data_IF_375621342249
#
_entry.id   IF_375621342249
#
_cell.length_a   1.000
_cell.length_b   1.000
_cell.length_c   1.000
_cell.angle_alpha   90.00
_cell.angle_beta   90.00
_cell.angle_gamma   90.00
#
_symmetry.space_group_name_H-M   'P 1'
#
loop_
_entity.id
_entity.type
_entity.pdbx_description
1 polymer ?
#
# COMPACT_ATOMS: atom_id res chain seq x y z
N UNK A 1 -15.72 31.41 3.17
CA UNK A 1 -15.28 30.23 3.28
C UNK A 1 -15.01 28.73 3.75
N UNK A 2 -16.23 28.68 3.36
CA UNK A 2 -17.08 27.30 3.96
C UNK A 2 -17.19 26.55 2.41
N UNK A 3 -16.65 27.02 1.16
CA UNK A 3 -16.90 25.76 -0.31
C UNK A 3 -16.25 24.97 -0.49
N UNK A 4 -14.91 25.08 0.12
CA UNK A 4 -13.65 23.75 -0.16
C UNK A 4 -13.30 22.84 0.18
N UNK A 5 -13.64 23.09 1.58
CA UNK A 5 -13.76 21.57 2.38
C UNK A 5 -14.59 20.87 2.05
N UNK A 6 -15.95 21.25 1.92
CA UNK A 6 -16.70 20.57 0.81
C UNK A 6 -16.86 19.62 0.07
N UNK A 7 -16.35 20.57 -1.08
CA UNK A 7 -15.50 20.07 -2.38
C UNK A 7 -14.59 18.86 -2.54
N UNK A 8 -13.25 19.35 -1.36
CA UNK A 8 -12.58 17.88 -1.31
C UNK A 8 -13.07 16.94 -0.55
N UNK A 9 -14.15 16.90 -0.09
CA UNK A 9 -14.77 15.61 0.69
C UNK A 9 -15.71 15.01 -0.15
N UNK A 10 -16.54 15.60 -1.16
CA UNK A 10 -17.13 15.02 -2.56
C UNK A 10 -15.91 14.44 -3.27
N UNK A 11 -14.86 14.75 -3.44
CA UNK A 11 -13.74 14.52 -4.74
C UNK A 11 -13.37 13.11 -3.64
N UNK A 12 -12.80 13.03 -2.89
CA UNK A 12 -12.30 12.45 -1.53
C UNK A 12 -13.05 10.96 -2.14
N UNK A 13 -14.72 11.07 -2.05
CA UNK A 13 -15.61 9.89 -1.95
C UNK A 13 -15.75 9.75 -3.66
N UNK A 14 -15.41 10.49 -4.32
CA UNK A 14 -15.80 9.90 -5.75
C UNK A 14 -14.49 9.03 -6.08
N UNK A 15 -13.53 9.32 -5.43
CA UNK A 15 -11.70 8.22 -5.78
C UNK A 15 -12.12 7.17 -4.30
N UNK A 16 -12.77 6.53 -3.54
CA UNK A 16 -12.87 5.88 -2.82
C UNK A 16 -13.80 4.88 -3.06
N UNK A 17 -13.39 3.27 -2.69
CA UNK A 17 -14.06 2.12 -2.64
C UNK A 17 -14.02 2.06 -0.38
N UNK A 18 -15.62 1.25 -0.24
CA UNK A 18 -16.05 1.05 1.37
C UNK A 18 -15.82 -0.26 1.14
N UNK A 19 -15.17 -0.99 1.94
CA UNK A 19 -15.33 -2.55 2.42
C UNK A 19 -16.92 -2.45 3.49
N UNK A 20 -17.55 -3.34 2.79
CA UNK A 20 -18.27 -3.71 3.73
C UNK A 20 -18.47 -5.37 3.84
N UNK A 21 -18.95 -5.91 5.15
CA UNK A 21 -18.66 -7.25 5.56
C UNK A 21 -20.53 -7.57 6.28
N UNK A 22 -20.60 -9.27 5.52
CA UNK A 22 -21.98 -9.41 6.03
C UNK A 22 -21.26 -10.75 7.23
N UNK A 23 -21.58 -10.45 8.39
CA UNK A 23 -21.45 -11.27 9.64
C UNK A 23 -22.34 -12.49 9.23
N UNK A 24 -22.13 -13.18 8.76
CA UNK A 24 -22.90 -14.87 8.75
C UNK A 24 -23.39 -15.11 9.63
N UNK A 25 -22.93 -15.25 11.03
CA UNK A 25 -23.39 -15.48 12.50
C UNK A 25 -24.62 -14.50 12.83
N UNK A 26 -24.26 -13.36 12.84
CA UNK A 26 -25.56 -12.09 12.97
C UNK A 26 -26.28 -11.88 11.93
N UNK A 27 -25.81 -12.38 10.96
CA UNK A 27 -27.12 -12.18 9.58
C UNK A 27 -26.87 -10.51 9.37
N UNK A 28 -25.94 -9.95 9.05
CA UNK A 28 -26.26 -8.60 9.17
C UNK A 28 -24.62 -7.76 8.22
N UNK A 29 -25.26 -6.90 7.39
CA UNK A 29 -24.36 -6.25 6.86
C UNK A 29 -23.71 -4.99 7.37
N UNK A 30 -22.64 -4.74 7.80
CA UNK A 30 -21.57 -3.18 8.58
C UNK A 30 -20.56 -3.25 7.98
N UNK A 31 -20.52 -2.36 7.88
CA UNK A 31 -18.77 -1.65 7.57
C UNK A 31 -17.58 -1.44 8.19
N UNK A 32 -16.36 -1.85 7.91
CA UNK A 32 -15.29 -2.47 8.00
C UNK A 32 -14.68 -1.06 8.60
N UNK A 33 -14.61 -0.52 9.75
CA UNK A 33 -13.98 0.67 11.08
C UNK A 33 -12.26 0.14 10.95
N UNK A 34 -11.65 -1.18 11.06
CA UNK A 34 -10.22 -1.36 11.67
C UNK A 34 -10.34 -2.63 11.60
N UNK A 35 -8.85 -3.13 11.63
CA UNK A 35 -8.49 -4.63 12.38
C UNK A 35 -7.47 -4.37 13.32
N UNK A 36 -8.07 -4.94 14.94
CA UNK A 36 -7.17 -4.65 16.01
C UNK A 36 -5.53 -5.99 15.70
N UNK A 37 -4.74 -5.45 15.99
CA UNK A 37 -3.87 -6.37 16.85
C UNK A 37 -3.41 -7.71 16.93
N UNK A 38 -5.06 -8.30 16.92
CA UNK A 38 -5.15 -8.94 17.26
C UNK A 38 -5.51 -9.80 16.37
N UNK A 39 -6.17 -9.40 15.14
CA UNK A 39 -6.88 -9.94 14.13
C UNK A 39 -8.27 -10.09 14.64
N UNK A 40 -8.80 -9.12 14.84
CA UNK A 40 -10.35 -9.05 15.57
C UNK A 40 -10.42 -7.61 14.67
N UNK A 41 -12.17 -7.74 13.53
CA UNK A 41 -11.91 -6.55 12.93
C UNK A 41 -13.00 -6.18 13.81
N UNK A 42 -13.41 -4.58 13.65
CA UNK A 42 -13.91 -3.15 14.23
C UNK A 42 -15.12 -3.52 12.99
N UNK A 43 -16.59 -3.70 13.42
CA UNK A 43 -17.35 -2.78 12.31
C UNK A 43 -18.07 -2.08 13.39
N UNK A 44 -19.19 -1.46 12.11
CA UNK A 44 -19.46 -0.19 12.65
C UNK A 44 -20.50 -0.23 11.81
N UNK A 45 -22.31 0.20 12.25
CA UNK A 45 -23.47 0.24 11.28
C UNK A 45 -23.14 1.21 9.99
N UNK A 46 -23.78 0.84 8.91
CA UNK A 46 -23.47 1.59 7.88
C UNK A 46 -24.28 2.69 7.60
N UNK A 47 -24.11 3.89 8.65
CA UNK A 47 -25.03 5.06 8.88
C UNK A 47 -23.96 6.31 8.33
N UNK A 48 -24.99 7.21 7.90
CA UNK A 48 -24.27 8.24 7.47
C UNK A 48 -23.97 9.20 8.96
N UNK A 49 -24.14 8.59 10.29
CA UNK A 49 -23.11 9.29 11.06
C UNK A 49 -22.13 8.45 11.61
N UNK A 50 -21.75 7.51 11.16
CA UNK A 50 -20.18 6.44 10.98
C UNK A 50 -19.64 6.54 10.13
N UNK A 51 -20.19 7.21 9.08
CA UNK A 51 -19.47 7.07 7.27
C UNK A 51 -18.17 7.77 7.26
N UNK A 52 -17.59 8.40 8.99
CA UNK A 52 -16.05 9.16 8.45
C UNK A 52 -15.19 8.05 9.12
N UNK A 53 -15.71 7.35 10.21
CA UNK A 53 -14.90 5.48 10.63
C UNK A 53 -14.95 4.65 9.39
N UNK A 54 -15.90 4.60 8.80
CA UNK A 54 -15.50 3.85 7.25
C UNK A 54 -14.03 3.33 6.83
N UNK A 55 -13.44 2.44 6.58
CA UNK A 55 -12.34 2.17 6.18
C UNK A 55 -12.53 2.45 4.55
N UNK A 56 -11.79 3.68 4.13
CA UNK A 56 -11.67 3.98 2.80
C UNK A 56 -10.66 3.68 2.03
N UNK A 57 -11.00 2.45 0.48
CA UNK A 57 -9.67 1.98 0.12
C UNK A 57 -9.53 3.10 -1.35
N UNK A 58 -8.59 3.27 -1.64
CA UNK A 58 -8.51 4.55 -2.67
C UNK A 58 -8.68 3.42 -3.84
N UNK A 59 -9.65 3.62 -4.89
CA UNK A 59 -9.93 3.41 -6.34
C UNK A 59 -9.22 3.55 -7.45
N UNK A 60 -7.90 4.65 -7.57
CA UNK A 60 -6.64 4.68 -8.51
C UNK A 60 -5.89 3.59 -8.58
N UNK A 61 -5.84 2.65 -7.69
CA UNK A 61 -5.32 1.13 -8.51
C UNK A 61 -5.73 -0.39 -7.46
N UNK A 62 -5.29 -1.14 -7.76
CA UNK A 62 -5.48 -2.35 -7.39
C UNK A 62 -5.66 -2.99 -6.00
N UNK A 63 -5.23 -1.67 -5.17
CA UNK A 63 -4.49 -1.54 -3.85
C UNK A 63 -5.39 -2.34 -3.26
N UNK A 64 -6.71 -2.54 -3.47
CA UNK A 64 -7.75 -3.53 -2.27
C UNK A 64 -7.16 -5.41 -2.94
N UNK A 65 -6.78 -5.45 -3.91
CA UNK A 65 -6.63 -7.02 -3.76
C UNK A 65 -5.22 -7.45 -2.80
N UNK A 66 -4.50 -6.47 -2.65
CA UNK A 66 -3.43 -6.88 -1.99
C UNK A 66 -3.87 -6.65 -0.40
N UNK A 67 -4.51 -5.21 -0.37
CA UNK A 67 -4.60 -5.04 1.16
C UNK A 67 -5.54 -6.04 1.75
N UNK A 68 -6.77 -6.52 0.60
CA UNK A 68 -7.66 -7.47 1.28
C UNK A 68 -7.34 -8.78 1.48
N UNK A 69 -6.14 -9.23 0.76
CA UNK A 69 -5.50 -10.52 0.75
C UNK A 69 -4.82 -10.41 2.40
N UNK A 70 -4.04 -8.79 2.51
CA UNK A 70 -3.29 -8.44 3.40
C UNK A 70 -4.31 -8.70 4.79
N UNK A 71 -5.24 -8.42 4.73
CA UNK A 71 -6.03 -7.79 5.75
C UNK A 71 -7.22 -9.61 6.01
N UNK A 72 -7.58 -9.98 5.14
CA UNK A 72 -8.07 -11.26 5.15
C UNK A 72 -7.20 -12.21 5.74
N UNK A 73 -5.91 -12.31 5.78
CA UNK A 73 -4.71 -13.07 6.12
C UNK A 73 -4.41 -12.80 7.81
N UNK A 74 -4.54 -11.52 8.21
CA UNK A 74 -5.02 -11.08 9.72
C UNK A 74 -5.98 -11.09 10.46
N UNK A 75 -7.35 -12.07 9.87
CA UNK A 75 -8.39 -12.01 10.17
C UNK A 75 -8.46 -13.33 11.04
N UNK A 76 -8.50 -13.11 12.25
CA UNK A 76 -8.90 -14.70 12.61
C UNK A 76 -10.13 -15.51 12.29
N UNK A 77 -10.98 -15.52 11.60
CA UNK A 77 -12.28 -16.37 11.70
C UNK A 77 -13.01 -15.52 10.07
N UNK A 78 -11.76 -15.84 9.08
CA UNK A 78 -12.04 -15.04 7.64
C UNK A 78 -13.38 -15.87 7.00
N UNK A 79 -13.78 -17.10 7.31
CA UNK A 79 -14.58 -17.96 6.39
C UNK A 79 -16.14 -17.52 7.13
N UNK A 80 -15.68 -16.58 8.23
CA UNK A 80 -17.30 -16.21 9.37
C UNK A 80 -17.82 -15.05 8.47
N UNK A 81 -17.07 -14.17 7.78
CA UNK A 81 -17.52 -13.00 6.97
C UNK A 81 -17.59 -13.35 5.47
N UNK A 82 -18.62 -12.77 4.75
CA UNK A 82 -18.52 -12.15 3.14
C UNK A 82 -18.12 -10.57 3.05
N UNK A 83 -17.24 -10.49 2.35
CA UNK A 83 -16.87 -9.03 2.22
C UNK A 83 -17.32 -8.85 1.00
N UNK A 84 -17.64 -6.99 0.70
CA UNK A 84 -18.03 -6.72 -0.46
C UNK A 84 -16.90 -5.58 -0.88
N UNK A 85 -17.01 -5.15 -1.64
CA UNK A 85 -16.12 -4.07 -2.51
C UNK A 85 -17.45 -2.83 -3.16
N UNK A 86 -17.49 -1.56 -2.19
CA UNK A 86 -18.70 -0.85 -2.90
C UNK A 86 -17.77 0.44 -2.88
N UNK A 87 -18.41 1.53 -4.05
CA UNK A 87 -17.99 2.48 -4.33
C UNK A 87 -18.34 3.90 -2.72
N UNK A 88 -17.73 4.34 -2.29
CA UNK A 88 -17.79 5.13 -1.32
C UNK A 88 -19.34 6.12 -1.06
N UNK A 89 -19.61 6.24 -2.54
CA UNK A 89 -20.35 6.88 -2.84
C UNK A 89 -21.96 6.27 -2.55
N UNK A 90 -21.70 5.47 -2.71
CA UNK A 90 -23.02 4.22 -2.80
C UNK A 90 -22.92 3.49 -2.02
N UNK A 91 -22.38 3.32 -1.13
CA UNK A 91 -21.81 2.77 0.00
C UNK A 91 -23.28 2.29 1.21
N UNK A 92 -23.84 3.56 1.76
CA UNK A 92 -25.11 2.93 2.28
C UNK A 92 -26.16 2.70 1.99
N UNK A 93 -26.32 3.25 0.51
CA UNK A 93 -27.34 2.59 -0.42
C UNK A 93 -27.08 1.20 -0.85
N UNK A 94 -25.97 0.50 -0.75
CA UNK A 94 -25.61 -0.67 -1.16
C UNK A 94 -26.19 -2.05 0.42
N UNK A 95 -25.32 -1.18 1.38
CA UNK A 95 -25.58 -1.34 2.40
C UNK A 95 -26.83 -1.94 3.24
N UNK A 96 -28.03 -0.93 2.66
CA UNK A 96 -29.21 -1.30 3.08
C UNK A 96 -29.75 -2.38 1.68
N UNK A 97 -29.84 -2.34 0.65
CA UNK A 97 -30.14 -3.33 -0.68
C UNK A 97 -29.24 -4.66 0.32
N UNK A 98 -28.12 -4.65 0.41
CA UNK A 98 -27.46 -6.18 1.09
C UNK A 98 -28.43 -6.61 2.60
N UNK A 99 -28.82 -5.97 3.47
CA UNK A 99 -29.56 -6.23 4.73
C UNK A 99 -30.48 -6.72 3.98
N UNK A 100 -31.35 -5.85 3.08
CA UNK A 100 -32.52 -6.64 2.55
C UNK A 100 -32.46 -7.79 2.21
N UNK A 101 -31.30 -8.16 0.94
CA UNK A 101 -30.84 -9.37 0.47
C UNK A 101 -30.73 -10.24 1.34
N UNK A 102 -30.41 -9.89 2.60
CA UNK A 102 -29.63 -11.07 3.39
C UNK A 102 -31.10 -11.75 4.35
N UNK A 103 -32.16 -10.60 4.55
CA UNK A 103 -33.25 -10.32 5.32
C UNK A 103 -34.29 -11.46 4.55
N UNK A 104 -34.19 -10.99 3.33
CA UNK A 104 -35.51 -12.09 2.25
C UNK A 104 -34.40 -12.12 0.85
N UNK A 105 -33.66 -13.12 0.90
CA UNK A 105 -32.79 -13.92 -0.15
C UNK A 105 -33.90 -13.27 -1.54
N UNK A 106 -33.38 -13.13 -2.90
CA UNK A 106 -33.93 -12.77 -4.59
C UNK A 106 -32.39 -13.73 -5.48
N UNK A 107 -33.35 -13.87 -6.19
CA UNK A 107 -31.88 -14.22 -7.09
C UNK A 107 -31.33 -13.01 -7.95
N UNK A 108 -32.10 -12.47 -7.65
CA UNK A 108 -31.29 -11.35 -8.40
C UNK A 108 -30.22 -10.37 -7.52
N UNK A 109 -30.68 -10.47 -6.26
CA UNK A 109 -29.93 -10.25 -4.95
C UNK A 109 -28.54 -10.37 -5.02
N UNK A 110 -28.60 -11.71 -5.19
CA UNK A 110 -27.79 -12.73 -4.89
C UNK A 110 -26.88 -13.07 -6.12
N UNK A 111 -26.96 -12.43 -7.44
CA UNK A 111 -26.43 -12.44 -8.53
C UNK A 111 -25.51 -10.96 -8.30
N UNK A 112 -26.23 -10.46 -7.56
CA UNK A 112 -25.89 -8.69 -7.28
C UNK A 112 -24.05 -8.68 -6.32
N UNK A 113 -24.78 -9.32 -5.00
CA UNK A 113 -23.85 -9.57 -4.16
C UNK A 113 -22.77 -10.16 -4.64
N UNK A 114 -22.66 -11.56 -5.43
CA UNK A 114 -21.19 -12.00 -5.99
C UNK A 114 -20.95 -11.17 -7.23
N UNK A 115 -21.75 -10.53 -7.52
CA UNK A 115 -20.39 -9.08 -8.00
C UNK A 115 -19.51 -7.94 -7.60
N UNK A 116 -20.14 -8.05 -6.50
CA UNK A 116 -19.69 -6.38 -5.74
C UNK A 116 -18.70 -7.66 -4.35
N UNK A 117 -18.83 -9.14 -4.55
CA UNK A 117 -18.15 -10.00 -3.58
C UNK A 117 -16.76 -10.16 -3.84
N UNK A 118 -15.64 -9.83 -2.95
CA UNK A 118 -14.34 -9.65 -3.28
C UNK A 118 -13.81 -11.13 -2.16
N UNK A 119 -13.56 -11.95 -3.39
CA UNK A 119 -13.18 -13.79 -3.76
C UNK A 119 -11.64 -13.51 -3.18
N UNK A 120 -11.14 -14.19 -2.34
CA UNK A 120 -9.71 -14.44 -1.89
C UNK A 120 -9.52 -15.72 -2.33
N UNK A 121 -8.55 -16.22 -3.50
CA UNK A 121 -8.28 -17.70 -3.23
C UNK A 121 -7.78 -18.11 -2.18
N UNK A 122 -7.83 -19.39 -1.77
CA UNK A 122 -7.19 -19.70 -0.19
C UNK A 122 -6.08 -20.41 -0.40
N UNK A 123 -5.90 -20.57 -1.99
CA UNK A 123 -4.42 -21.24 -2.12
C UNK A 123 -3.26 -20.33 -2.42
N UNK A 124 -3.09 -19.52 -1.50
CA UNK A 124 -1.58 -19.73 -1.34
C UNK A 124 -1.46 -19.43 0.57
N UNK A 125 -0.65 -20.52 0.93
CA UNK A 125 0.06 -20.49 2.05
C UNK A 125 1.27 -19.48 2.03
N UNK A 126 1.19 -18.59 1.63
CA UNK A 126 2.18 -17.44 2.00
C UNK A 126 2.64 -17.46 3.32
N UNK A 127 3.77 -18.56 4.13
CA UNK A 127 4.60 -18.30 4.45
C UNK A 127 4.47 -16.48 5.26
N UNK A 128 4.45 -16.93 7.07
CA UNK A 128 4.61 -15.52 7.57
C UNK A 128 6.10 -15.10 7.07
N UNK A 129 6.64 -14.46 6.09
CA UNK A 129 7.53 -13.48 5.53
C UNK A 129 7.37 -11.85 6.25
N UNK A 130 8.33 -11.89 7.17
CA UNK A 130 8.30 -10.31 8.14
C UNK A 130 8.95 -9.37 6.53
N UNK A 131 8.00 -9.11 6.00
CA UNK A 131 8.51 -7.99 4.76
C UNK A 131 7.16 -6.99 5.27
N UNK A 132 7.40 -5.95 5.77
CA UNK A 132 7.20 -4.61 5.94
C UNK A 132 8.09 -3.91 4.53
N UNK A 133 7.57 -4.65 3.32
CA UNK A 133 7.58 -4.27 2.31
C UNK A 133 6.18 -3.35 1.95
N UNK A 134 6.75 -1.68 2.07
CA UNK A 134 6.00 -0.68 1.23
C UNK A 134 5.71 -1.00 -0.09
N UNK A 135 4.87 -1.88 -0.82
CA UNK A 135 4.49 -2.12 -1.95
C UNK A 135 3.86 -0.42 -2.72
N UNK A 136 4.40 0.58 -2.97
CA UNK A 136 3.97 1.25 -3.61
C UNK A 136 3.46 0.73 -5.10
N UNK A 137 2.31 0.17 -5.65
CA UNK A 137 1.64 0.02 -6.44
C UNK A 137 2.49 0.77 -7.59
N UNK A 138 2.85 0.09 -8.93
CA UNK A 138 2.89 0.94 -9.57
C UNK A 138 1.94 1.09 -10.68
N UNK A 139 0.91 2.29 -11.07
CA UNK A 139 0.61 2.42 -11.54
C UNK A 139 0.28 1.76 -13.23
N UNK A 140 -0.87 1.18 -12.86
CA UNK A 140 -1.08 0.10 -14.38
C UNK A 140 -1.13 1.60 -15.59
N UNK A 141 -0.37 1.51 -15.73
CA UNK A 141 0.39 1.38 -17.37
C UNK A 141 1.96 0.42 -17.42
N UNK A 142 1.61 -0.48 -18.02
CA UNK A 142 2.67 -1.65 -18.20
C UNK A 142 3.95 -0.98 -18.96
N UNK A 143 4.20 -0.02 -18.74
CA UNK A 143 5.03 0.94 -19.23
C UNK A 143 6.42 0.84 -18.46
N UNK A 144 7.42 0.44 -18.98
CA UNK A 144 8.30 0.55 -18.08
C UNK A 144 9.24 1.67 -17.78
N UNK A 145 9.10 2.45 -16.20
CA UNK A 145 9.49 4.27 -16.83
C UNK A 145 10.47 4.59 -17.28
N UNK A 146 11.66 3.41 -17.35
CA UNK A 146 12.85 3.27 -17.71
C UNK A 146 13.25 2.35 -18.63
N UNK A 147 13.71 2.45 -19.96
CA UNK A 147 14.23 1.67 -20.88
C UNK A 147 15.54 0.74 -21.00
N UNK A 148 15.80 -0.54 -20.61
CA UNK A 148 17.02 -0.82 -20.50
C UNK A 148 18.04 -0.50 -21.47
N UNK A 149 18.03 0.21 -22.36
CA UNK A 149 18.84 1.09 -23.32
C UNK A 149 19.14 2.37 -22.47
N UNK A 150 18.35 3.19 -21.98
CA UNK A 150 18.59 4.36 -20.91
C UNK A 150 19.03 4.05 -20.13
N UNK A 151 19.92 3.00 -19.23
CA UNK A 151 21.02 2.36 -18.79
C UNK A 151 21.85 2.64 -18.93
N UNK A 152 23.15 3.68 -18.05
CA UNK A 152 24.64 2.92 -18.59
C UNK A 152 25.37 2.20 -17.63
N UNK A 153 25.07 0.66 -19.09
CA UNK A 153 25.17 -0.45 -18.30
C UNK A 153 26.73 -0.85 -17.98
N UNK A 154 27.69 0.45 -18.73
CA UNK A 154 29.34 0.62 -18.59
C UNK A 154 29.20 0.96 -16.98
N UNK A 155 28.81 2.18 -16.71
CA UNK A 155 29.06 2.45 -15.06
C UNK A 155 28.17 1.46 -14.47
N UNK A 156 26.95 0.93 -14.21
CA UNK A 156 26.52 -0.76 -13.59
C UNK A 156 27.58 -1.34 -13.69
N UNK A 157 27.98 -1.82 -14.63
CA UNK A 157 29.24 -2.95 -14.50
C UNK A 157 30.30 -2.89 -13.60
N UNK A 158 30.67 -1.36 -13.19
CA UNK A 158 31.71 -0.85 -12.41
C UNK A 158 31.83 -0.53 -11.18
N UNK A 159 29.94 -0.80 -10.48
CA UNK A 159 29.53 -0.92 -9.68
C UNK A 159 29.42 -2.38 -9.24
N UNK A 160 29.78 -3.66 -9.89
CA UNK A 160 29.26 -4.65 -9.62
C UNK A 160 27.46 -4.94 -10.06
N UNK A 161 27.02 -4.44 -10.70
CA UNK A 161 25.77 -4.43 -10.98
C UNK A 161 25.38 -4.75 -12.55
N UNK A 162 25.83 -5.75 -13.01
CA UNK A 162 25.63 -6.46 -14.12
C UNK A 162 23.92 -6.69 -14.27
N UNK A 163 23.67 -6.49 -16.06
CA UNK A 163 22.45 -7.07 -16.42
C UNK A 163 21.70 -8.63 -16.29
N UNK A 164 22.80 -9.10 -16.46
CA UNK A 164 22.50 -10.69 -16.28
C UNK A 164 22.23 -11.23 -14.37
N UNK A 165 23.20 -10.12 -13.56
CA UNK A 165 22.84 -10.11 -11.76
C UNK A 165 21.58 -9.83 -11.89
N UNK A 166 21.47 -8.37 -11.86
CA UNK A 166 20.26 -7.69 -11.80
C UNK A 166 18.91 -8.76 -12.16
N UNK A 167 18.76 -9.53 -13.22
CA UNK A 167 17.83 -10.17 -13.93
C UNK A 167 18.16 -11.78 -12.71
N UNK A 168 19.02 -12.12 -12.62
CA UNK A 168 19.26 -13.43 -11.63
C UNK A 168 18.53 -12.88 -10.51
N UNK A 169 18.48 -11.74 -9.64
CA UNK A 169 18.28 -11.31 -8.42
C UNK A 169 16.99 -10.80 -8.73
N UNK A 170 16.24 -11.22 -9.71
CA UNK A 170 14.55 -10.79 -9.80
C UNK A 170 13.97 -9.13 -9.67
N UNK A 171 15.32 -8.29 -9.65
CA UNK A 171 15.49 -6.57 -9.52
C UNK A 171 15.49 -5.79 -10.66
N UNK A 172 15.81 -6.20 -11.62
CA UNK A 172 16.09 -5.26 -12.58
C UNK A 172 14.02 -5.09 -13.24
N UNK A 173 13.37 -5.66 -13.48
CA UNK A 173 12.06 -5.73 -13.67
C UNK A 173 11.55 -4.39 -12.68
N UNK A 174 11.34 -4.79 -11.72
CA UNK A 174 10.96 -4.08 -10.26
C UNK A 174 11.99 -2.40 -10.77
N UNK A 175 13.00 -2.34 -11.11
CA UNK A 175 13.88 -1.00 -11.27
C UNK A 175 13.84 -0.54 -12.40
N UNK A 176 13.23 -1.18 -13.36
CA UNK A 176 13.20 -0.69 -14.69
C UNK A 176 11.46 0.44 -14.30
N UNK A 177 10.79 -0.92 -13.71
CA UNK A 177 9.27 0.64 -13.27
C UNK A 177 9.36 1.67 -12.60
N UNK A 178 10.82 1.70 -12.17
CA UNK A 178 10.99 2.81 -11.20
C UNK A 178 10.96 2.63 -9.94
N UNK A 179 10.67 1.24 -9.18
CA UNK A 179 10.53 1.26 -7.68
C UNK A 179 12.20 0.69 -7.09
N UNK A 180 12.42 1.02 -5.98
CA UNK A 180 13.33 0.96 -5.12
C UNK A 180 13.81 -0.74 -5.01
N UNK A 181 15.14 -1.27 -5.10
CA UNK A 181 14.73 -2.58 -4.48
C UNK A 181 14.40 -2.55 -3.01
N UNK A 182 13.63 -3.84 -2.90
CA UNK A 182 13.48 -3.97 -1.92
C UNK A 182 14.16 -5.29 -0.86
N UNK A 183 15.58 -5.88 -1.27
CA UNK A 183 16.71 -6.47 -0.67
C UNK A 183 17.80 -5.30 -1.19
N UNK A 184 18.86 -5.61 -0.20
CA UNK A 184 20.02 -5.13 0.01
C UNK A 184 20.44 -5.40 -1.24
N UNK A 185 21.69 -4.89 -2.24
CA UNK A 185 22.28 -5.35 -2.96
C UNK A 185 23.40 -4.82 -3.13
N UNK A 186 24.29 -6.07 -2.85
CA UNK A 186 26.02 -5.68 -2.88
C UNK A 186 26.52 -4.74 -4.04
N UNK A 187 27.01 -3.96 -3.50
CA UNK A 187 27.38 -2.88 -4.61
C UNK A 187 29.38 -2.61 -4.72
N UNK A 188 29.75 -3.13 -5.38
CA UNK A 188 31.30 -2.84 -5.40
C UNK A 188 31.68 -1.34 -5.98
N UNK A 189 32.31 -0.32 -5.09
CA UNK A 189 32.62 0.63 -5.51
C UNK A 189 34.10 0.62 -5.16
N UNK A 190 34.89 1.15 -6.66
CA UNK A 190 36.18 1.25 -7.31
C UNK A 190 36.39 2.82 -7.68
N UNK A 191 37.52 3.20 -6.69
CA UNK A 191 37.64 4.89 -6.74
C UNK A 191 39.37 5.19 -7.34
N UNK A 192 39.59 4.11 -7.93
CA UNK A 192 40.99 3.69 -8.43
C UNK A 192 42.04 3.31 -6.84
N UNK A 193 42.25 4.19 -6.16
CA UNK A 193 42.81 3.57 -4.84
C UNK A 193 42.64 3.36 -4.19
N UNK A 194 41.19 3.17 -3.69
CA UNK A 194 40.42 2.68 -2.55
C UNK A 194 39.09 1.77 -3.43
N UNK A 195 38.84 0.44 -2.86
CA UNK A 195 37.46 -0.32 -3.19
C UNK A 195 36.90 -0.53 -1.96
N UNK A 196 35.40 0.15 -2.17
CA UNK A 196 34.69 -0.52 -1.02
C UNK A 196 33.41 -1.30 -1.85
N UNK A 197 33.26 -2.00 -0.70
CA UNK A 197 31.95 -3.03 -0.76
C UNK A 197 30.70 -2.54 0.31
N UNK A 198 29.40 -2.53 -0.07
CA UNK A 198 28.51 -2.13 0.65
C UNK A 198 27.68 -2.78 0.10
N UNK A 199 26.19 -2.99 1.05
CA UNK A 199 25.17 -3.09 0.72
C UNK A 199 24.32 -1.97 0.74
N UNK A 200 23.05 -1.91 -0.08
CA UNK A 200 22.73 -0.95 -0.41
C UNK A 200 20.90 -1.11 -1.51
N UNK A 201 20.48 -0.51 -1.13
CA UNK A 201 19.17 -0.57 -1.86
C UNK A 201 19.51 0.37 -3.12
N UNK A 202 18.65 -0.15 -4.25
CA UNK A 202 19.00 0.65 -6.01
C UNK A 202 17.66 1.50 -6.16
N UNK A 203 17.69 2.69 -6.84
CA UNK A 203 16.52 2.86 -7.68
C UNK A 203 17.16 3.65 -9.13
N UNK A 204 16.24 3.64 -10.14
CA UNK A 204 16.04 4.28 -10.84
C UNK A 204 15.78 6.15 -11.28
N UNK A 205 16.74 6.97 -11.10
CA UNK A 205 16.41 8.16 -11.05
C UNK A 205 16.79 9.30 -12.27
N UNK A 206 16.36 10.39 -12.84
CA UNK A 206 16.88 11.05 -14.07
C UNK A 206 17.62 12.46 -12.93
N UNK A 207 19.00 12.34 -13.68
CA UNK A 207 20.27 13.33 -13.51
C UNK A 207 19.34 15.06 -13.63
N UNK A 208 19.83 16.13 -13.38
CA UNK A 208 19.51 17.45 -14.15
C UNK A 208 19.72 17.04 -15.54
N UNK A 209 20.05 16.41 -16.32
CA UNK A 209 20.61 16.61 -17.68
C UNK A 209 19.09 15.43 -18.08
N UNK A 210 18.64 14.70 -17.84
CA UNK A 210 17.74 14.10 -17.75
C UNK A 210 18.07 12.60 -18.29
N UNK A 211 19.09 12.01 -17.93
CA UNK A 211 19.90 11.12 -17.95
C UNK A 211 19.07 9.81 -16.96
N UNK A 212 19.15 8.37 -16.90
CA UNK A 212 18.99 7.71 -16.39
C UNK A 212 19.94 7.37 -15.54
N UNK A 213 20.24 7.52 -14.19
CA UNK A 213 21.02 7.19 -13.59
C UNK A 213 20.95 6.14 -12.11
N UNK A 214 21.45 5.53 -11.32
CA UNK A 214 21.43 4.70 -10.59
C UNK A 214 21.71 5.20 -9.30
N UNK A 215 20.74 5.22 -8.51
CA UNK A 215 21.32 5.68 -7.02
C UNK A 215 21.17 5.22 -5.90
N UNK A 216 22.18 4.73 -5.47
CA UNK A 216 22.51 3.66 -4.38
C UNK A 216 22.38 4.25 -3.15
N UNK A 217 21.25 3.65 -2.47
CA UNK A 217 20.58 3.95 -0.84
C UNK A 217 21.44 3.20 0.33
N UNK A 218 22.28 4.26 0.99
CA UNK A 218 22.90 2.59 1.70
C UNK A 218 22.42 2.76 2.92
N UNK A 219 22.55 1.84 3.83
CA UNK A 219 21.86 2.19 5.34
C UNK A 219 21.93 2.78 5.96
N UNK A 220 21.16 3.19 6.79
CA UNK A 220 20.73 4.23 7.40
C UNK A 220 21.00 3.98 8.93
N UNK A 221 22.02 4.50 10.23
CA UNK A 221 21.83 3.51 11.44
C UNK A 221 20.71 4.49 12.04
N UNK A 222 20.02 5.68 11.57
CA UNK A 222 19.67 6.53 12.75
C UNK A 222 18.70 7.39 11.51
N UNK A 223 17.17 7.52 11.90
CA UNK A 223 16.34 9.20 10.67
C UNK A 223 17.21 9.72 11.29
N UNK A 224 16.83 10.77 10.12
CA UNK A 224 17.21 11.85 9.66
C UNK A 224 16.31 12.92 9.91
N UNK A 225 15.76 13.46 11.16
CA UNK A 225 15.30 14.45 11.91
C UNK A 225 15.82 15.64 11.07
N UNK A 226 16.59 16.42 10.22
CA UNK A 226 17.05 17.47 10.27
C UNK A 226 15.91 18.18 9.19
N UNK A 227 15.27 16.99 8.54
CA UNK A 227 14.57 17.70 7.10
C UNK A 227 13.31 17.58 7.53
N UNK A 228 12.29 18.03 6.86
CA UNK A 228 11.08 18.19 6.71
C UNK A 228 10.53 17.22 6.49
N UNK A 229 9.53 16.46 7.27
CA UNK A 229 9.00 15.18 7.13
C UNK A 229 7.62 15.18 6.40
N UNK A 230 6.74 15.61 5.37
CA UNK A 230 5.62 15.66 4.79
C UNK A 230 5.31 17.12 4.60
N UNK A 231 6.32 18.19 4.89
CA UNK A 231 5.54 19.65 5.35
C UNK A 231 5.84 20.56 6.91
N UNK A 232 6.06 18.56 7.61
CA UNK A 232 6.28 18.82 9.60
C UNK A 232 7.92 19.17 9.43
N UNK A 233 7.84 20.06 10.38
CA UNK A 233 9.17 20.49 10.86
C UNK A 233 9.54 19.59 12.38
N UNK A 234 10.54 18.95 12.50
CA UNK A 234 10.51 18.46 13.92
C UNK A 234 11.17 19.63 14.78
N UNK A 235 10.35 19.37 15.88
CA UNK A 235 11.25 20.20 17.36
C UNK A 235 12.20 19.68 17.90
N UNK A 236 12.72 19.95 18.88
CA UNK A 236 13.82 19.29 19.69
C UNK A 236 12.81 18.47 20.59
N UNK A 237 11.79 18.59 20.77
CA UNK A 237 10.99 17.79 21.85
C UNK A 237 10.41 16.53 20.80
N UNK A 238 10.03 16.67 19.78
CA UNK A 238 9.31 15.26 18.32
C UNK A 238 10.70 14.97 17.92
N UNK A 239 11.76 15.36 18.03
CA UNK A 239 13.48 14.67 17.83
C UNK A 239 13.78 13.53 18.83
N UNK A 240 13.74 13.95 20.06
CA UNK A 240 13.91 13.06 20.98
C UNK A 240 12.69 12.11 21.59
N UNK A 241 11.40 12.40 21.46
CA UNK A 241 10.41 11.25 21.46
C UNK A 241 10.57 10.55 19.97
N UNK A 242 11.12 10.84 19.19
CA UNK A 242 11.07 10.12 18.32
C UNK A 242 12.77 9.46 17.53
N UNK A 243 13.08 9.40 18.80
CA UNK A 243 14.39 8.99 18.94
C UNK A 243 13.80 7.51 20.24
N UNK A 244 13.33 8.12 21.60
CA UNK A 244 13.17 7.35 22.31
C UNK A 244 11.82 6.43 22.09
N UNK A 245 10.94 6.61 21.61
CA UNK A 245 9.45 5.89 21.58
C UNK A 245 9.21 5.85 20.33
N UNK A 246 9.67 6.39 19.13
CA UNK A 246 9.66 5.72 17.96
C UNK A 246 8.05 6.92 17.02
N UNK A 247 7.56 7.63 18.30
CA UNK A 247 6.32 8.04 18.01
C UNK A 247 6.70 10.10 18.43
N UNK A 248 6.07 10.53 17.34
CA UNK A 248 6.18 12.17 17.94
C UNK A 248 5.90 12.64 19.24
N UNK A 249 5.24 11.67 20.18
CA UNK A 249 4.62 12.35 20.98
C UNK A 249 3.04 13.52 20.81
N UNK A 250 2.91 13.94 19.51
CA UNK A 250 1.66 14.69 19.59
C UNK A 250 0.63 14.23 18.16
N UNK A 251 -0.49 14.27 17.95
CA UNK A 251 -1.12 14.25 16.69
C UNK A 251 -0.43 15.58 15.60
N UNK A 252 -0.79 15.43 14.48
CA UNK A 252 0.58 15.53 13.29
C UNK A 252 -0.99 15.14 12.22
#
# INVERSE_FOLDING_TARGET
MSDDTTNKQVKLEQLSDILLVLDKEKMKIQAVKSIDKNGKMETVEPTKKNQSEFMRVDKQGDFISNFFSNFYSQLKDPTKFTFFKVPADKALEKAKEFQKQVDNPTPEGEKQMKKDEVKVEPEHKQENQKNMETTQKAPENNEYRYKPEQIDWETMNNLGLGKERLEKMNILEPLLKGFKTNELVPVSLNLGTAVTRMDARLSLQHNDEGQVVVAIHGIRKEPNLNFEFFGHKFTDEDKKNLLESGNMGRVV
#
